data_IF_597397485811
#
_entry.id   IF_597397485811
#
_cell.length_a   1.000
_cell.length_b   1.000
_cell.length_c   1.000
_cell.angle_alpha   90.00
_cell.angle_beta   90.00
_cell.angle_gamma   90.00
#
_symmetry.space_group_name_H-M   'P 1'
#
loop_
_entity.id
_entity.type
_entity.pdbx_description
1 polymer ?
#
# COMPACT_ATOMS: atom_id res chain seq x y z
N UNK A 1 19.32 1.17 -11.20
CA UNK A 1 18.30 0.47 -10.99
C UNK A 1 17.11 0.66 -11.51
N UNK A 2 17.08 0.04 -12.84
CA UNK A 2 16.03 -0.12 -13.75
C UNK A 2 14.43 -0.45 -12.83
N UNK A 3 13.53 0.40 -13.19
CA UNK A 3 12.24 0.73 -11.99
C UNK A 3 11.72 -0.91 -12.47
N UNK A 4 11.36 -1.80 -11.83
CA UNK A 4 10.61 -3.28 -12.34
C UNK A 4 9.09 -2.78 -12.64
N UNK A 5 8.85 -1.94 -11.94
CA UNK A 5 6.98 -1.62 -12.02
C UNK A 5 7.18 -0.39 -13.13
N UNK A 6 7.22 -0.95 -14.47
CA UNK A 6 6.40 0.28 -15.78
C UNK A 6 5.44 0.37 -16.06
N UNK A 7 5.22 1.45 -16.93
CA UNK A 7 3.63 1.78 -16.52
C UNK A 7 2.90 0.33 -16.98
N UNK A 8 2.74 -0.30 -18.21
CA UNK A 8 2.03 -1.02 -18.35
C UNK A 8 1.80 -2.16 -17.31
N UNK A 9 2.16 -2.84 -16.65
CA UNK A 9 2.33 -3.45 -14.85
C UNK A 9 1.32 -2.52 -14.14
N UNK A 10 1.58 -1.26 -13.75
CA UNK A 10 1.05 0.16 -13.42
C UNK A 10 -0.52 0.17 -13.59
N UNK A 11 -0.43 0.06 -14.70
CA UNK A 11 -2.13 0.05 -15.32
C UNK A 11 -2.81 -0.99 -14.94
N UNK A 12 -2.58 -2.21 -15.04
CA UNK A 12 -2.85 -3.44 -14.76
C UNK A 12 -3.53 -3.45 -13.29
N UNK A 13 -2.82 -3.21 -12.31
CA UNK A 13 -2.61 -3.30 -10.78
C UNK A 13 -3.73 -2.03 -10.52
N UNK A 14 -3.58 -0.78 -11.35
CA UNK A 14 -4.55 0.28 -10.97
C UNK A 14 -6.48 -0.15 -11.38
N UNK A 15 -6.33 -1.31 -12.12
CA UNK A 15 -7.71 -2.16 -12.55
C UNK A 15 -7.97 -2.88 -11.28
N UNK A 16 -7.21 -3.97 -10.67
CA UNK A 16 -7.45 -4.43 -9.52
C UNK A 16 -7.93 -3.52 -8.19
N UNK A 17 -9.03 -4.54 -7.19
CA UNK A 17 -8.91 -4.54 -5.90
C UNK A 17 -7.54 -4.61 -4.95
N UNK A 18 -7.55 -3.94 -4.10
CA UNK A 18 -6.85 -4.72 -3.06
C UNK A 18 -7.22 -6.05 -2.40
N UNK A 19 -7.86 -6.32 -2.37
CA UNK A 19 -8.77 -7.58 -2.13
C UNK A 19 -8.05 -8.79 -3.04
N UNK A 20 -8.38 -8.36 -4.23
CA UNK A 20 -7.64 -9.96 -5.79
C UNK A 20 -6.59 -9.57 -5.34
N UNK A 21 -5.40 -8.58 -5.05
CA UNK A 21 -4.46 -8.96 -5.29
C UNK A 21 -4.04 -9.80 -3.39
N UNK A 22 -4.81 -9.51 -2.88
CA UNK A 22 -4.58 -10.04 -1.29
C UNK A 22 -4.85 -11.49 -1.51
N UNK A 23 -6.06 -12.06 -2.28
CA UNK A 23 -6.40 -13.52 -2.30
C UNK A 23 -5.80 -14.28 -3.06
N UNK A 24 -4.75 -13.87 -4.48
CA UNK A 24 -3.87 -13.96 -5.04
C UNK A 24 -2.70 -14.43 -4.30
N UNK A 25 -2.03 -13.55 -3.24
CA UNK A 25 -1.00 -13.88 -2.25
C UNK A 25 -1.20 -15.14 -1.74
N UNK A 26 -2.33 -15.32 -1.24
CA UNK A 26 -3.06 -16.68 -0.36
C UNK A 26 -3.15 -17.71 -1.58
N UNK A 27 -3.31 -17.72 -2.62
CA UNK A 27 -3.20 -18.72 -3.35
C UNK A 27 -1.52 -19.61 -3.31
N UNK A 28 -1.01 -17.80 -3.97
CA UNK A 28 0.35 -18.03 -3.84
C UNK A 28 1.35 -18.84 -2.32
N UNK A 29 0.82 -18.79 -1.61
CA UNK A 29 1.08 -18.92 0.39
C UNK A 29 0.82 -20.53 0.00
N UNK A 30 -0.36 -20.87 -0.54
CA UNK A 30 -0.74 -22.24 -0.31
C UNK A 30 -0.10 -23.27 -1.61
N UNK A 31 1.31 -22.60 -2.24
CA UNK A 31 1.88 -23.33 -2.94
C UNK A 31 3.58 -23.02 -2.42
N UNK A 32 3.36 -22.27 -1.53
CA UNK A 32 4.54 -22.48 -1.02
C UNK A 32 5.35 -21.31 -1.63
N UNK A 33 5.25 -20.05 -1.74
CA UNK A 33 5.55 -18.82 -2.40
C UNK A 33 4.74 -17.81 -1.59
N UNK A 34 6.13 -16.85 -1.26
CA UNK A 34 6.43 -16.07 -0.07
C UNK A 34 5.96 -14.65 -1.31
N UNK A 35 4.42 -14.74 -1.48
CA UNK A 35 4.27 -13.29 -2.18
C UNK A 35 4.12 -12.16 -1.81
N UNK A 36 4.03 -12.00 -0.36
CA UNK A 36 3.58 -10.66 0.06
C UNK A 36 2.43 -10.86 1.46
N UNK A 37 2.06 -9.81 1.55
CA UNK A 37 0.59 -9.80 2.13
C UNK A 37 -0.17 -8.26 2.48
N UNK A 38 -1.33 -8.69 2.98
CA UNK A 38 -2.45 -7.45 3.06
C UNK A 38 -1.99 -7.08 4.83
N UNK A 39 -2.42 -5.33 4.66
CA UNK A 39 -1.74 -4.92 6.17
C UNK A 39 -3.05 -4.13 6.84
N UNK A 40 -3.38 -4.67 8.00
CA UNK A 40 -4.93 -4.32 8.15
C UNK A 40 -4.39 -2.67 9.34
N UNK A 41 -6.06 -2.25 9.06
CA UNK A 41 -6.24 -0.42 9.82
C UNK A 41 -5.27 0.55 9.11
N UNK A 42 -5.04 0.61 8.25
CA UNK A 42 -3.95 1.36 7.15
C UNK A 42 -5.42 1.94 6.03
N UNK A 43 -6.22 3.39 5.89
CA UNK A 43 -6.82 3.65 5.32
C UNK A 43 -6.36 5.01 4.84
N UNK A 44 -6.88 4.85 3.54
CA UNK A 44 -7.23 6.61 2.84
C UNK A 44 -7.66 7.83 4.24
N UNK A 45 -7.08 8.90 3.91
CA UNK A 45 -7.63 9.90 5.65
C UNK A 45 -8.33 10.92 4.41
N UNK A 46 -8.16 10.79 3.29
CA UNK A 46 -9.28 11.29 2.66
C UNK A 46 -9.62 11.13 1.10
N UNK A 47 -10.80 11.31 1.11
CA UNK A 47 -11.62 10.71 -0.48
C UNK A 47 -11.80 9.43 -0.57
N UNK A 48 -11.68 8.80 -2.34
CA UNK A 48 -11.57 7.16 -1.94
C UNK A 48 -9.72 7.21 -3.18
N UNK A 49 -8.60 7.37 -2.45
CA UNK A 49 -7.69 7.95 -3.01
C UNK A 49 -7.14 6.35 -3.13
N UNK A 50 -6.05 6.03 -4.46
CA UNK A 50 -5.77 5.06 -4.46
C UNK A 50 -3.80 5.11 -5.43
N UNK A 51 -3.16 4.04 -4.78
CA UNK A 51 -2.27 4.41 -4.13
C UNK A 51 -1.52 3.03 -5.22
N UNK A 52 -0.03 2.85 -6.52
CA UNK A 52 0.71 2.01 -6.61
C UNK A 52 1.89 2.45 -6.91
N UNK A 53 2.85 1.83 -6.76
CA UNK A 53 4.65 1.88 -6.84
C UNK A 53 5.35 1.34 -6.36
N UNK A 54 6.63 1.43 -6.51
CA UNK A 54 7.30 0.98 -5.57
C UNK A 54 7.91 1.46 -4.19
N UNK A 55 7.88 1.01 -3.35
CA UNK A 55 8.37 1.56 -1.64
C UNK A 55 9.57 2.29 -1.79
N UNK A 56 9.15 3.17 -1.34
CA UNK A 56 11.16 3.82 -0.85
C UNK A 56 10.36 3.91 0.68
N UNK A 57 11.08 3.45 1.66
CA UNK A 57 11.21 3.27 2.55
C UNK A 57 11.42 3.89 3.90
N UNK A 58 11.07 4.49 5.02
CA UNK A 58 11.43 5.21 6.00
C UNK A 58 11.12 4.64 7.60
N UNK A 59 11.94 4.29 8.17
CA UNK A 59 12.01 4.03 9.41
C UNK A 59 11.99 5.05 10.68
N UNK A 60 10.93 5.22 11.75
CA UNK A 60 11.13 6.58 12.63
C UNK A 60 11.49 5.70 13.64
N UNK A 61 12.20 6.60 14.64
CA UNK A 61 12.28 5.95 15.74
C UNK A 61 11.73 7.33 16.92
N UNK A 62 11.86 7.07 18.51
CA UNK A 62 12.14 8.20 19.21
C UNK A 62 12.90 8.97 19.40
N UNK A 63 12.44 10.25 19.83
CA UNK A 63 13.82 11.16 19.85
C UNK A 63 14.81 11.14 20.62
N UNK A 64 15.82 10.39 20.51
CA UNK A 64 17.01 10.04 21.35
C UNK A 64 17.98 11.71 21.70
N UNK A 65 18.54 11.87 23.10
CA UNK A 65 19.23 13.43 23.06
C UNK A 65 20.00 13.56 22.04
N UNK A 66 21.08 12.77 21.11
CA UNK A 66 21.48 13.29 19.72
C UNK A 66 20.95 13.99 19.29
N UNK A 67 21.36 15.12 18.24
CA UNK A 67 20.76 15.43 17.36
C UNK A 67 20.35 15.26 16.16
N UNK A 68 18.64 15.26 15.98
CA UNK A 68 18.13 15.03 14.74
C UNK A 68 18.62 16.07 13.66
N UNK A 69 19.41 15.98 12.38
CA UNK A 69 19.84 16.76 11.71
C UNK A 69 19.32 17.15 10.81
N UNK A 70 18.30 15.59 10.11
CA UNK A 70 17.31 15.73 9.40
C UNK A 70 15.71 15.86 8.87
N UNK A 71 14.84 16.60 8.24
CA UNK A 71 13.69 16.27 8.32
C UNK A 71 13.29 15.50 8.02
N UNK A 72 12.24 14.63 8.29
CA UNK A 72 11.80 13.29 8.18
C UNK A 72 11.55 12.96 7.30
N UNK A 73 11.53 12.12 6.21
CA UNK A 73 11.38 11.40 5.33
C UNK A 73 11.68 12.52 3.66
N UNK A 74 12.67 13.76 4.09
CA UNK A 74 13.04 14.11 3.22
C UNK A 74 14.09 13.50 2.03
N UNK A 75 15.23 13.01 2.36
CA UNK A 75 16.02 12.07 2.03
C UNK A 75 15.43 11.01 1.01
N UNK A 76 14.06 10.41 1.53
CA UNK A 76 13.61 9.59 0.98
C UNK A 76 12.70 10.33 -0.40
N UNK A 77 11.78 11.31 -0.36
CA UNK A 77 11.23 11.91 -0.96
C UNK A 77 12.46 12.56 -2.27
N UNK A 78 13.21 13.14 -1.92
CA UNK A 78 14.74 13.15 -2.70
C UNK A 78 15.09 12.00 -3.51
N UNK A 79 15.42 10.60 -3.37
CA UNK A 79 16.18 9.68 -3.68
C UNK A 79 15.23 9.00 -4.67
N UNK A 80 13.46 9.56 -4.61
CA UNK A 80 12.52 8.48 -5.11
C UNK A 80 12.28 9.09 -6.17
N UNK A 81 11.56 7.89 -7.31
CA UNK A 81 11.41 8.61 -8.33
C UNK A 81 9.66 9.07 -8.53
N UNK A 82 9.39 9.05 -9.96
CA UNK A 82 7.71 9.80 -10.02
C UNK A 82 7.29 7.85 -10.28
N UNK A 83 5.89 8.06 -10.02
CA UNK A 83 5.71 7.09 -9.54
C UNK A 83 5.84 5.79 -8.40
N UNK A 84 6.96 6.45 -7.56
CA UNK A 84 7.46 5.65 -6.44
C UNK A 84 6.10 6.04 -4.79
N UNK A 85 6.25 4.97 -4.03
CA UNK A 85 5.57 5.00 -2.59
C UNK A 85 6.52 5.01 -1.89
N UNK A 86 5.98 6.45 -0.93
CA UNK A 86 6.43 6.62 0.42
C UNK A 86 6.13 5.75 1.58
N UNK A 87 6.82 4.92 2.18
CA UNK A 87 6.33 3.71 3.34
C UNK A 87 6.67 4.11 4.99
N UNK A 88 6.21 4.72 5.41
CA UNK A 88 6.32 5.14 6.85
C UNK A 88 6.53 3.89 7.63
N UNK A 89 7.13 3.61 8.58
CA UNK A 89 7.20 2.87 9.82
C UNK A 89 6.96 3.61 11.03
N UNK A 90 6.14 3.83 11.84
CA UNK A 90 5.86 4.42 13.09
C UNK A 90 5.56 3.68 14.01
N UNK A 91 5.44 2.50 13.92
CA UNK A 91 5.31 1.52 15.08
C UNK A 91 3.66 1.69 15.29
N UNK A 92 2.59 2.09 14.53
CA UNK A 92 1.51 1.80 14.84
C UNK A 92 0.90 3.26 15.86
N UNK A 93 1.91 4.51 15.92
CA UNK A 93 2.14 4.95 16.82
C UNK A 93 0.98 6.32 16.35
N UNK A 94 0.20 6.30 17.51
CA UNK A 94 -1.27 7.63 17.38
C UNK A 94 -0.89 8.58 18.26
N UNK A 95 0.46 9.18 18.86
CA UNK A 95 0.44 9.93 19.55
C UNK A 95 1.03 10.98 19.07
N UNK A 96 1.98 11.21 18.25
CA UNK A 96 2.22 12.24 17.25
C UNK A 96 2.33 11.76 15.62
N UNK A 97 2.24 12.80 14.57
CA UNK A 97 2.25 12.85 13.19
C UNK A 97 3.66 12.26 12.91
N UNK A 98 4.27 11.50 12.04
CA UNK A 98 5.41 11.66 10.70
C UNK A 98 4.95 12.22 9.55
N UNK A 99 3.77 12.31 8.97
CA UNK A 99 3.57 13.06 7.76
C UNK A 99 2.60 14.28 7.54
N UNK A 100 2.79 15.19 6.95
CA UNK A 100 1.64 16.26 6.97
C UNK A 100 2.39 17.24 5.25
N UNK A 101 1.62 18.14 5.49
CA UNK A 101 1.18 19.15 4.13
C UNK A 101 2.62 19.46 3.57
N UNK A 102 3.98 19.97 4.23
CA UNK A 102 4.99 20.23 2.99
C UNK A 102 5.46 19.04 2.59
N UNK A 103 5.66 17.32 3.40
CA UNK A 103 6.12 16.46 2.67
C UNK A 103 5.20 15.99 1.85
N UNK A 104 3.78 16.10 1.65
CA UNK A 104 2.97 15.71 0.71
C UNK A 104 2.60 16.66 -0.84
N UNK A 105 3.31 17.90 -0.33
CA UNK A 105 3.93 19.28 -1.62
C UNK A 105 5.05 18.35 -1.95
N UNK A 106 5.70 18.50 -1.38
CA UNK A 106 7.48 17.93 -1.89
C UNK A 106 6.97 16.47 -2.59
N UNK A 107 6.34 15.64 -2.34
CA UNK A 107 6.17 14.40 -2.87
C UNK A 107 5.10 14.63 -3.85
N UNK A 108 4.07 15.29 -4.21
CA UNK A 108 3.48 15.68 -5.34
C UNK A 108 4.49 15.98 -6.47
N UNK A 109 5.24 17.17 -6.07
CA UNK A 109 6.19 18.29 -6.98
C UNK A 109 7.01 16.67 -7.25
N UNK A 110 7.11 16.05 -6.81
CA UNK A 110 8.11 14.75 -7.68
C UNK A 110 7.01 13.47 -7.95
N UNK A 111 5.99 13.79 -8.51
CA UNK A 111 5.28 12.74 -9.21
C UNK A 111 4.91 11.31 -8.20
N UNK A 112 5.42 11.63 -6.86
CA UNK A 112 5.10 10.16 -6.03
C UNK A 112 3.60 9.63 -5.95
N UNK A 113 3.13 8.78 -6.00
CA UNK A 113 2.00 8.15 -5.65
C UNK A 113 1.52 7.78 -4.57
N UNK A 114 2.02 8.28 -3.70
CA UNK A 114 1.27 8.75 -2.65
C UNK A 114 2.44 8.16 -1.64
N UNK A 115 1.59 8.45 0.09
CA UNK A 115 2.49 7.93 0.91
C UNK A 115 1.60 6.79 2.26
N UNK A 116 1.77 6.07 2.53
CA UNK A 116 1.42 4.93 3.48
C UNK A 116 2.13 5.19 4.60
N UNK A 117 1.30 5.43 5.55
CA UNK A 117 2.14 5.46 7.01
C UNK A 117 1.37 4.40 8.05
N UNK A 118 2.26 3.67 8.80
CA UNK A 118 1.78 3.10 9.96
C UNK A 118 2.13 3.53 10.89
N UNK A 119 1.20 4.55 11.16
CA UNK A 119 0.77 5.54 12.43
C UNK A 119 0.21 6.75 12.20
N UNK A 120 -0.23 7.84 12.81
CA UNK A 120 -0.80 8.92 12.97
C UNK A 120 -0.21 9.95 11.67
N UNK A 121 -0.90 10.97 10.77
CA UNK A 121 -0.46 12.17 10.20
C UNK A 121 -1.42 12.69 10.20
N UNK A 122 -1.06 14.22 9.89
CA UNK A 122 -1.78 15.82 9.90
C UNK A 122 -1.81 16.37 8.66
N UNK A 123 -2.60 17.40 9.00
CA UNK A 123 -2.68 18.44 7.35
C UNK A 123 -3.55 17.90 6.46
N UNK A 124 -4.76 16.83 6.42
CA UNK A 124 -5.40 16.03 5.49
C UNK A 124 -6.13 16.73 4.94
N UNK A 125 -6.49 17.92 5.02
CA UNK A 125 -7.54 19.01 4.76
C UNK A 125 -6.01 19.36 3.19
N UNK A 126 -4.99 19.69 3.51
CA UNK A 126 -4.50 20.31 2.21
C UNK A 126 -3.91 19.04 1.99
N UNK A 127 -3.70 18.26 2.40
CA UNK A 127 -3.49 17.12 1.20
C UNK A 127 -4.29 16.12 0.59
N UNK A 128 -5.47 16.79 0.67
CA UNK A 128 -7.21 16.77 -0.16
C UNK A 128 -6.71 17.70 -1.58
N UNK A 129 -6.63 19.06 -0.50
CA UNK A 129 -5.98 19.92 -1.50
C UNK A 129 -4.84 20.00 -2.73
N UNK A 130 -4.03 19.15 -2.41
CA UNK A 130 -3.26 18.99 -3.29
C UNK A 130 -3.39 17.31 -3.75
N UNK A 131 -4.41 17.03 -3.65
CA UNK A 131 -4.65 15.54 -4.22
C UNK A 131 -3.61 14.80 -4.59
N UNK A 132 -2.76 14.95 -3.10
CA UNK A 132 -1.82 13.86 -2.90
C UNK A 132 -2.32 12.74 -2.10
N UNK A 133 -2.73 11.12 -2.98
CA UNK A 133 -3.11 10.45 -1.40
C UNK A 133 -2.10 9.60 -0.43
N UNK A 134 -2.84 9.98 0.90
CA UNK A 134 -2.59 9.14 2.12
C UNK A 134 -2.80 8.26 2.91
N UNK A 135 -2.49 7.76 2.76
CA UNK A 135 -2.57 6.02 3.70
C UNK A 135 -2.05 6.42 4.86
N UNK A 136 -2.63 6.02 5.93
CA UNK A 136 -2.51 5.77 7.38
C UNK A 136 -3.18 5.13 9.00
N UNK A 137 -2.85 5.05 9.58
CA UNK A 137 -3.92 4.60 10.79
C UNK A 137 -4.72 5.61 11.47
N UNK A 138 -4.49 6.53 11.26
CA UNK A 138 -5.63 8.00 11.66
C UNK A 138 -4.55 9.29 11.44
N UNK A 139 -5.60 10.22 12.44
CA UNK A 139 -5.18 11.41 12.24
C UNK A 139 -4.88 12.20 13.53
N UNK A 140 -3.75 12.81 13.64
CA UNK A 140 -3.34 13.67 14.80
C UNK A 140 -2.87 15.48 14.71
N UNK A 141 -3.25 16.30 15.50
CA UNK A 141 -2.91 17.14 15.56
C UNK A 141 -1.38 17.41 16.04
N UNK A 142 -0.93 16.30 16.95
CA UNK A 142 0.08 16.84 17.50
C UNK A 142 1.62 16.47 16.54
N UNK A 143 2.70 17.31 16.96
CA UNK A 143 3.72 17.58 16.27
C UNK A 143 5.00 16.29 16.29
N UNK A 144 5.57 15.38 15.56
CA UNK A 144 6.55 15.08 15.36
C UNK A 144 7.97 15.64 16.11
N UNK A 145 7.69 16.98 16.42
CA UNK A 145 8.86 17.71 16.91
C UNK A 145 9.21 17.36 17.61
N UNK A 146 10.54 16.96 18.69
CA UNK A 146 11.38 16.68 19.60
C UNK A 146 10.47 15.01 20.27
N UNK A 147 9.64 14.60 19.57
CA UNK A 147 9.04 13.15 19.87
C UNK A 147 9.68 12.01 19.10
N UNK A 148 9.78 12.28 18.07
CA UNK A 148 10.32 11.54 17.29
C UNK A 148 11.40 11.52 15.99
N UNK A 149 11.87 11.16 15.56
CA UNK A 149 13.09 11.26 14.49
C UNK A 149 13.18 10.12 13.56
N UNK A 150 13.83 10.41 12.03
CA UNK A 150 14.40 8.97 11.02
C UNK A 150 15.48 8.76 11.32
N UNK A 151 15.18 7.24 11.92
CA UNK A 151 16.30 6.11 12.48
C UNK A 151 17.25 5.97 10.75
N UNK A 152 16.35 5.40 10.00
CA UNK A 152 17.20 5.14 8.64
C UNK A 152 15.97 5.30 7.51
N UNK A 153 16.14 5.20 5.77
CA UNK A 153 15.64 5.06 5.05
C UNK A 153 16.65 4.82 3.79
N UNK A 154 15.38 4.08 2.95
CA UNK A 154 15.76 3.05 2.31
C UNK A 154 16.28 1.34 2.78
N UNK A 155 15.70 0.85 3.71
CA UNK A 155 15.87 -0.09 4.48
C UNK A 155 14.50 -1.03 4.91
N UNK A 156 14.84 -2.24 4.75
CA UNK A 156 13.97 -2.94 5.33
C UNK A 156 12.77 -2.02 6.58
N UNK A 157 11.79 -2.42 6.38
CA UNK A 157 10.88 -1.66 7.46
C UNK A 157 9.31 -2.47 7.78
N UNK A 158 8.57 -2.42 8.72
CA UNK A 158 7.42 -3.07 9.34
C UNK A 158 6.35 -2.17 8.64
N UNK A 159 5.28 -2.80 7.81
CA UNK A 159 3.86 -1.89 7.88
C UNK A 159 2.84 -3.03 8.57
N UNK A 160 2.92 -2.61 9.59
CA UNK A 160 1.81 -3.21 10.87
C UNK A 160 2.64 -4.71 11.01
N UNK A 161 2.31 -5.88 10.65
CA UNK A 161 2.92 -7.61 10.39
C UNK A 161 3.32 -7.65 9.35
N UNK A 162 3.53 -7.45 8.33
CA UNK A 162 4.17 -7.15 6.94
C UNK A 162 5.63 -6.62 7.29
N UNK A 163 6.89 -7.37 6.47
CA UNK A 163 7.39 -6.47 6.41
C UNK A 163 7.72 -6.10 4.95
N UNK A 164 8.42 -4.98 4.61
CA UNK A 164 8.58 -4.29 3.32
C UNK A 164 9.78 -4.03 3.28
N UNK A 165 10.37 -4.23 1.88
CA UNK A 165 11.89 -3.57 1.72
C UNK A 165 11.54 -3.13 0.48
N UNK A 166 12.62 -1.94 0.33
CA UNK A 166 12.62 -1.07 -0.66
C UNK A 166 12.31 -1.53 -2.19
N UNK A 167 11.67 -1.10 -3.12
CA UNK A 167 11.38 -1.75 -4.07
C UNK A 167 10.38 -2.56 -4.14
N UNK A 168 9.96 -2.81 -3.32
CA UNK A 168 8.72 -4.38 -3.10
C UNK A 168 7.57 -3.01 -3.48
N UNK A 169 6.54 -4.20 -4.45
CA UNK A 169 5.25 -3.03 -4.65
C UNK A 169 4.40 -3.11 -3.45
N UNK A 170 3.97 -2.03 -3.83
CA UNK A 170 2.47 -1.24 -3.05
C UNK A 170 1.76 -0.80 -3.25
N UNK A 171 0.72 -1.94 -2.84
CA UNK A 171 -0.77 -0.87 -3.44
C UNK A 171 -1.93 -0.47 -2.38
N UNK A 172 -2.78 0.41 -2.21
CA UNK A 172 -3.66 0.79 -1.39
C UNK A 172 -4.49 1.44 -1.89
N UNK A 173 -5.78 1.23 -1.46
CA UNK A 173 -7.08 1.60 -1.66
C UNK A 173 -8.14 1.66 -0.46
N UNK A 174 -9.45 1.75 -0.67
CA UNK A 174 -10.45 2.01 0.25
C UNK A 174 -10.56 0.99 1.45
N UNK A 175 -9.99 -0.52 1.22
CA UNK A 175 -9.75 -1.72 1.77
C UNK A 175 -8.64 -1.18 2.48
N UNK A 176 -7.85 -1.06 2.17
CA UNK A 176 -6.44 -1.23 2.99
C UNK A 176 -5.01 -1.38 1.93
N UNK A 177 -4.32 -2.04 2.59
CA UNK A 177 -2.72 -1.87 1.70
C UNK A 177 -2.07 -2.94 1.41
N UNK A 178 -1.64 -3.47 0.30
CA UNK A 178 -1.25 -4.76 -0.14
C UNK A 178 0.40 -4.03 -0.15
N UNK A 179 1.41 -5.29 0.45
CA UNK A 179 2.53 -5.30 0.03
C UNK A 179 2.76 -6.49 -1.08
N UNK A 180 3.26 -6.59 -2.31
CA UNK A 180 3.98 -7.72 -2.91
C UNK A 180 5.36 -7.44 -2.95
N UNK A 181 6.07 -8.75 -2.83
CA UNK A 181 7.30 -9.13 -3.04
C UNK A 181 7.86 -8.54 -4.92
N UNK A 182 8.43 -7.83 -5.04
CA UNK A 182 8.95 -7.58 -6.17
C UNK A 182 9.16 -8.82 -7.24
N UNK A 183 9.84 -9.88 -6.59
CA UNK A 183 9.98 -11.30 -7.40
C UNK A 183 9.21 -11.44 -7.55
N UNK A 184 8.00 -11.78 -6.86
CA UNK A 184 6.19 -12.41 -6.95
C UNK A 184 5.81 -11.28 -7.88
N UNK A 185 5.93 -10.47 -8.38
CA UNK A 185 5.07 -9.07 -8.84
C UNK A 185 3.82 -9.42 -9.95
N UNK A 186 4.77 -10.26 -10.97
CA UNK A 186 4.03 -10.92 -12.22
C UNK A 186 2.96 -11.95 -11.67
N UNK A 187 3.57 -13.05 -11.34
CA UNK A 187 2.74 -14.13 -10.47
C UNK A 187 1.23 -13.42 -9.97
N UNK A 188 1.68 -12.50 -9.07
CA UNK A 188 0.56 -12.16 -8.43
C UNK A 188 -0.70 -11.58 -9.19
N UNK A 189 0.46 -11.12 -10.17
CA UNK A 189 -0.75 -9.76 -10.51
C UNK A 189 -1.71 -10.74 -11.90
N UNK A 190 -0.94 -12.14 -12.18
CA UNK A 190 -1.97 -12.50 -13.01
C UNK A 190 -2.78 -13.37 -12.55
N UNK A 191 -2.56 -13.83 -10.91
CA UNK A 191 -3.62 -14.44 -10.20
C UNK A 191 -4.70 -13.37 -9.79
N UNK A 192 -4.21 -12.16 -9.33
CA UNK A 192 -4.94 -10.98 -8.86
C UNK A 192 -5.84 -10.89 -10.32
N UNK A 193 -5.52 -10.97 -11.61
CA UNK A 193 -6.76 -10.69 -12.72
C UNK A 193 -7.31 -11.75 -13.30
N UNK A 194 -7.21 -13.19 -13.00
CA UNK A 194 -8.29 -14.29 -12.89
C UNK A 194 -9.17 -14.41 -11.70
N UNK A 195 -8.47 -14.09 -10.45
CA UNK A 195 -9.67 -14.08 -9.57
C UNK A 195 -10.85 -12.58 -9.74
N UNK A 196 -10.13 -11.68 -10.60
CA UNK A 196 -11.31 -10.26 -10.54
C UNK A 196 -12.22 -10.46 -11.85
N UNK A 197 -11.47 -11.41 -12.74
CA UNK A 197 -12.26 -11.86 -13.95
C UNK A 197 -13.31 -13.36 -13.51
N UNK A 198 -12.97 -13.84 -12.33
CA UNK A 198 -14.08 -14.79 -12.34
C UNK A 198 -14.90 -14.02 -11.35
N UNK A 199 -14.09 -13.12 -10.33
CA UNK A 199 -15.94 -12.50 -9.37
C UNK A 199 -16.52 -11.45 -10.46
N UNK A 200 -15.94 -10.70 -12.00
CA UNK A 200 -16.67 -10.04 -12.79
C UNK A 200 -17.64 -11.19 -13.27
N UNK A 201 -17.83 -12.62 -13.30
CA UNK A 201 -18.63 -13.53 -14.22
C UNK A 201 -19.62 -13.60 -13.51
N UNK A 202 -19.28 -13.69 -11.41
CA UNK A 202 -20.10 -14.21 -10.93
C UNK A 202 -21.41 -13.02 -10.65
N UNK A 203 -20.80 -11.60 -10.59
CA UNK A 203 -22.13 -10.33 -10.61
C UNK A 203 -22.62 -10.37 -11.53
N UNK A 204 -22.09 -10.75 -12.98
CA UNK A 204 -22.94 -10.72 -14.82
C UNK A 204 -23.95 -11.91 -14.48
N UNK A 205 -23.78 -12.73 -14.19
CA UNK A 205 -24.90 -14.02 -13.82
C UNK A 205 -25.84 -14.00 -12.78
N UNK A 206 -25.49 -13.25 -11.45
CA UNK A 206 -26.37 -12.35 -10.37
C UNK A 206 -27.51 -11.27 -11.13
N UNK A 207 -26.37 -10.45 -11.64
CA UNK A 207 -27.29 -9.25 -12.96
C UNK A 207 -28.81 -9.92 -13.58
N UNK A 208 -27.47 -11.02 -14.04
CA UNK A 208 -28.74 -12.18 -14.72
C UNK A 208 -30.06 -12.38 -14.43
N UNK A 209 -29.85 -12.13 -13.02
CA UNK A 209 -31.38 -12.88 -12.35
C UNK A 209 -30.97 -14.41 -12.37
N UNK A 210 -29.86 -14.79 -11.84
CA UNK A 210 -29.32 -16.22 -11.73
C UNK A 210 -29.37 -16.30 -10.58
N UNK A 211 -30.07 -17.19 -9.52
CA UNK A 211 -30.60 -17.57 -7.99
C UNK A 211 -28.94 -17.90 -7.76
N UNK A 212 -28.43 -17.32 -6.49
CA UNK A 212 -27.39 -17.30 -5.66
C UNK A 212 -26.82 -18.43 -5.55
N UNK A 213 -27.45 -19.43 -5.30
CA UNK A 213 -27.33 -20.81 -5.18
C UNK A 213 -27.11 -21.80 -6.13
N UNK A 214 -27.54 -21.65 -7.22
CA UNK A 214 -27.10 -21.90 -8.57
C UNK A 214 -25.61 -21.22 -8.92
N UNK A 215 -25.18 -20.39 -8.86
CA UNK A 215 -24.02 -19.47 -9.39
C UNK A 215 -23.20 -20.03 -8.36
N UNK A 216 -23.33 -19.66 -6.74
CA UNK A 216 -22.11 -20.80 -6.15
C UNK A 216 -22.08 -22.13 -6.30
N UNK A 217 -22.90 -22.38 -7.07
CA UNK A 217 -22.50 -24.24 -6.86
C UNK A 217 -21.98 -24.09 -8.13
N UNK A 218 -22.09 -23.20 -9.70
CA UNK A 218 -20.97 -23.34 -10.70
C UNK A 218 -19.78 -22.80 -10.66
N UNK A 219 -19.90 -21.65 -9.58
CA UNK A 219 -18.47 -21.33 -9.80
C UNK A 219 -17.70 -21.54 -8.61
N UNK A 220 -18.54 -22.58 -7.37
CA UNK A 220 -17.64 -22.74 -6.26
C UNK A 220 -16.71 -21.46 -5.59
N UNK A 221 -17.20 -21.21 -5.00
CA UNK A 221 -16.61 -19.29 -4.89
C UNK A 221 -15.20 -19.95 -3.42
N UNK A 222 -16.34 -20.85 -2.50
CA UNK A 222 -15.40 -21.24 -1.26
C UNK A 222 -14.31 -21.81 -1.77
N UNK A 223 -14.48 -22.66 -3.01
CA UNK A 223 -12.68 -23.31 -2.80
C UNK A 223 -11.93 -22.40 -3.98
N UNK A 224 -12.47 -21.33 -4.61
CA UNK A 224 -11.64 -20.29 -5.56
C UNK A 224 -10.04 -20.80 -5.37
N UNK A 225 -9.23 -20.36 -4.12
CA UNK A 225 -8.15 -20.15 -3.86
C UNK A 225 -7.49 -21.74 -3.83
N UNK A 226 -8.01 -23.07 -3.85
CA UNK A 226 -7.34 -24.13 -3.44
C UNK A 226 -6.98 -24.60 -4.53
N UNK A 227 -7.88 -24.15 -5.62
CA UNK A 227 -7.79 -25.22 -7.37
C UNK A 227 -6.97 -25.22 -8.19
N UNK A 228 -5.87 -24.00 -8.20
CA UNK A 228 -4.74 -23.86 -8.80
C UNK A 228 -3.87 -24.86 -8.41
N UNK A 229 -3.70 -26.18 -9.01
CA UNK A 229 -2.42 -27.37 -9.82
C UNK A 229 -2.18 -26.60 -10.84
#
# INVERSE_FOLDING_TARGET
MIKVLHQGLRDRLMLLATSNLSDAIDQLKHQGIHAGGAVIGIVPQWGRTRIVGEAVTVRVTAHAALASGAHLGVDAIVAAKPGDVIVVDNRGDLHNNCWGEILSMAARMRELSGVVVDGAVRDVDACEQFEFPVHARGTVPITARGRIMQEAWNVSVRLGDIAVRPGDIVMADVNGVVVIRIEALEQTLERAEAIAAKEQAIIDALRAGEDVLSVDKRFNYENMLKNTR
#
